data_IF_053740659866
#
_entry.id   IF_053740659866
#
_cell.length_a   1.000
_cell.length_b   1.000
_cell.length_c   1.000
_cell.angle_alpha   90.00
_cell.angle_beta   90.00
_cell.angle_gamma   90.00
#
_symmetry.space_group_name_H-M   'P 1'
#
loop_
_entity.id
_entity.type
_entity.pdbx_description
1 polymer ?
#
# COMPACT_ATOMS: atom_id res chain seq x y z
N UNK A 1 7.77 10.18 65.80
CA UNK A 1 7.40 9.13 64.62
C UNK A 1 6.89 9.95 63.32
N UNK A 2 7.57 9.52 62.50
CA UNK A 2 8.07 9.38 61.19
C UNK A 2 7.20 9.23 59.98
N UNK A 3 6.20 9.60 59.64
CA UNK A 3 5.29 9.23 58.19
C UNK A 3 6.30 9.32 57.07
N UNK A 4 6.66 8.13 56.69
CA UNK A 4 7.07 8.31 54.95
C UNK A 4 6.37 8.48 54.35
N UNK A 5 6.44 9.02 53.47
CA UNK A 5 5.14 9.49 51.92
C UNK A 5 5.82 8.45 51.00
N UNK A 6 5.50 7.45 50.51
CA UNK A 6 5.74 7.38 49.36
C UNK A 6 5.21 7.59 47.86
N UNK A 7 6.73 7.67 47.24
CA UNK A 7 6.06 8.83 45.76
C UNK A 7 5.13 7.84 45.13
N UNK A 8 4.66 8.72 43.80
CA UNK A 8 3.58 8.53 42.82
C UNK A 8 4.64 7.96 41.96
N UNK A 9 3.79 7.23 40.62
CA UNK A 9 4.55 6.33 39.51
C UNK A 9 3.99 7.32 38.37
N UNK A 10 5.07 7.79 37.73
CA UNK A 10 5.09 8.99 36.65
C UNK A 10 3.77 8.23 35.57
N UNK A 11 3.22 9.78 35.26
CA UNK A 11 2.30 9.59 34.27
C UNK A 11 2.81 8.91 32.56
N UNK A 12 1.77 8.15 32.72
CA UNK A 12 2.28 7.51 30.97
C UNK A 12 2.16 8.89 29.99
N UNK A 13 3.41 9.26 29.11
CA UNK A 13 3.01 9.55 28.06
C UNK A 13 2.11 8.88 26.90
N UNK A 14 1.17 9.31 26.65
CA UNK A 14 0.10 9.20 25.54
C UNK A 14 1.17 9.50 24.24
N UNK A 15 1.69 8.35 23.24
CA UNK A 15 1.70 8.37 22.13
C UNK A 15 1.23 9.36 21.22
N UNK A 16 1.91 10.36 20.44
CA UNK A 16 1.05 11.06 19.19
C UNK A 16 0.42 10.62 18.25
N UNK A 17 -0.37 9.83 18.04
CA UNK A 17 -1.03 9.79 16.65
C UNK A 17 -0.67 10.18 15.47
N UNK A 18 -0.71 9.65 14.56
CA UNK A 18 -0.63 10.50 13.16
C UNK A 18 -1.52 11.71 12.92
N UNK A 19 -0.63 13.07 12.80
CA UNK A 19 -0.92 14.37 12.63
C UNK A 19 -1.36 14.44 11.24
N UNK A 20 -2.64 14.60 11.28
CA UNK A 20 -3.34 15.08 9.48
C UNK A 20 -3.55 16.31 9.50
N UNK A 21 -2.98 16.73 8.25
CA UNK A 21 -2.82 17.93 7.77
C UNK A 21 -3.64 17.97 6.43
N UNK A 22 -4.89 18.69 5.94
CA UNK A 22 -5.30 18.51 5.09
C UNK A 22 -5.94 17.57 3.98
N UNK A 23 -6.08 16.61 5.09
CA UNK A 23 -6.65 15.26 4.13
C UNK A 23 -5.45 14.38 3.76
N UNK A 24 -3.91 14.76 4.28
CA UNK A 24 -3.43 13.81 4.30
C UNK A 24 -2.63 13.38 5.08
N UNK A 25 -2.20 12.04 5.49
CA UNK A 25 -1.40 11.54 6.31
C UNK A 25 0.07 11.70 6.53
N UNK A 26 0.21 12.31 7.29
CA UNK A 26 1.81 13.28 7.08
C UNK A 26 2.50 12.06 8.26
N UNK A 27 3.28 11.11 7.92
CA UNK A 27 4.17 10.58 9.02
C UNK A 27 5.19 11.09 9.06
N UNK A 28 5.24 11.50 10.61
CA UNK A 28 6.20 12.63 10.93
C UNK A 28 7.87 11.94 10.40
N UNK A 29 8.65 12.69 11.06
CA UNK A 29 10.37 12.12 10.40
C UNK A 29 10.77 11.46 12.11
N UNK A 30 10.37 11.37 12.94
CA UNK A 30 10.93 10.76 13.85
C UNK A 30 11.69 9.51 13.74
N UNK A 31 13.07 9.80 14.34
CA UNK A 31 14.11 8.55 14.61
C UNK A 31 13.35 7.17 15.69
N UNK A 32 13.30 6.21 14.45
CA UNK A 32 12.96 5.29 15.90
C UNK A 32 14.13 4.63 16.31
N UNK A 33 14.89 4.60 16.99
CA UNK A 33 15.90 3.37 17.55
C UNK A 33 14.84 2.37 17.64
N UNK A 34 15.35 1.29 17.13
CA UNK A 34 15.14 -0.23 17.98
C UNK A 34 14.39 -0.87 18.58
N UNK A 35 12.90 -1.18 17.82
CA UNK A 35 12.04 -2.39 18.22
C UNK A 35 13.18 -3.43 16.97
N UNK A 36 13.03 -4.35 17.42
CA UNK A 36 13.84 -5.45 16.90
C UNK A 36 12.69 -6.34 15.99
N UNK A 37 12.86 -5.72 14.56
CA UNK A 37 12.19 -5.83 12.84
C UNK A 37 12.72 -7.53 13.05
N UNK A 38 11.63 -8.18 12.93
CA UNK A 38 12.16 -9.77 12.60
C UNK A 38 11.87 -9.70 11.35
N UNK A 39 13.32 -9.95 10.43
CA UNK A 39 12.98 -9.91 9.13
C UNK A 39 12.32 -11.14 8.81
N UNK A 40 11.20 -10.89 7.81
CA UNK A 40 10.10 -11.78 7.10
C UNK A 40 11.26 -12.66 6.33
N UNK A 41 11.79 -14.05 6.71
CA UNK A 41 12.90 -14.91 5.93
C UNK A 41 11.77 -14.69 4.29
N UNK A 42 12.79 -14.84 3.16
CA UNK A 42 12.56 -14.49 2.22
C UNK A 42 11.50 -15.86 1.04
N UNK A 43 10.65 -16.81 2.34
CA UNK A 43 9.95 -17.42 1.56
C UNK A 43 8.34 -17.64 1.85
N UNK A 44 7.80 -16.61 0.98
CA UNK A 44 6.14 -16.78 0.25
C UNK A 44 5.30 -16.39 1.91
N UNK A 45 5.90 -15.90 2.89
CA UNK A 45 4.75 -15.50 3.94
C UNK A 45 4.28 -14.47 3.74
N UNK A 46 2.89 -14.21 3.43
CA UNK A 46 2.40 -12.66 3.66
C UNK A 46 2.42 -11.83 4.78
N UNK A 47 2.96 -11.14 4.71
CA UNK A 47 2.69 -9.24 5.52
C UNK A 47 1.22 -9.37 5.94
N UNK A 48 1.51 -9.73 7.03
CA UNK A 48 -0.66 -9.51 7.73
C UNK A 48 -0.91 -8.39 8.57
N UNK A 49 -1.45 -7.73 8.19
CA UNK A 49 -1.98 -6.44 8.85
C UNK A 49 -2.89 -6.66 9.25
N UNK A 50 -3.59 -5.78 10.48
CA UNK A 50 -4.97 -5.95 10.92
C UNK A 50 -5.48 -4.72 11.74
N UNK A 51 -6.61 -4.11 11.50
CA UNK A 51 -7.18 -2.96 12.01
C UNK A 51 -8.89 -3.53 12.39
N UNK A 52 -9.68 -3.89 13.27
CA UNK A 52 -10.56 -4.02 13.87
C UNK A 52 -11.20 -5.40 12.87
N UNK A 53 -12.16 -4.79 12.03
CA UNK A 53 -12.89 -5.69 11.09
C UNK A 53 -12.43 -6.24 9.54
N UNK A 54 -11.64 -5.39 9.56
CA UNK A 54 -10.57 -5.03 8.21
C UNK A 54 -9.11 -5.54 8.38
N UNK A 55 -8.32 -6.30 7.42
CA UNK A 55 -7.04 -6.71 7.59
C UNK A 55 -6.25 -6.81 5.78
N UNK A 56 -5.58 -6.71 5.93
CA UNK A 56 -4.71 -6.66 4.29
C UNK A 56 -3.62 -7.98 4.52
N UNK A 57 -3.53 -8.45 3.79
CA UNK A 57 -2.07 -9.37 3.49
C UNK A 57 -1.59 -9.19 2.10
N UNK A 58 -0.01 -8.93 2.33
CA UNK A 58 0.56 -7.93 0.80
C UNK A 58 1.99 -9.16 0.72
N UNK A 59 2.38 -9.18 -0.57
CA UNK A 59 3.23 -10.01 0.19
C UNK A 59 4.32 -9.03 0.50
N UNK A 60 6.11 -10.11 0.59
CA UNK A 60 7.23 -9.45 1.37
C UNK A 60 7.62 -7.98 0.33
N UNK A 61 7.51 -8.38 -1.27
CA UNK A 61 7.76 -6.97 -2.40
C UNK A 61 6.52 -5.76 -1.48
N UNK A 62 5.75 -5.72 -0.59
CA UNK A 62 3.99 -5.23 -0.48
C UNK A 62 3.50 -5.16 -1.89
N UNK A 63 3.75 -5.83 -2.94
CA UNK A 63 2.35 -6.30 -3.91
C UNK A 63 1.28 -7.23 -3.28
N UNK A 64 0.17 -6.90 -4.01
CA UNK A 64 -1.03 -8.22 -3.85
C UNK A 64 -1.16 -8.47 -5.13
N UNK A 65 -1.26 -9.74 -5.34
CA UNK A 65 -1.00 -10.45 -6.84
C UNK A 65 -1.74 -11.45 -6.46
N UNK A 66 -3.46 -11.83 -6.06
CA UNK A 66 -4.13 -12.29 -5.73
C UNK A 66 -4.64 -12.87 -6.79
N UNK A 67 -4.69 -14.64 -6.65
CA UNK A 67 -5.16 -15.50 -7.72
C UNK A 67 -6.24 -15.91 -6.80
N UNK A 68 -7.03 -17.20 -7.67
CA UNK A 68 -8.50 -17.42 -7.42
C UNK A 68 -8.07 -18.31 -5.89
N UNK A 69 -7.35 -18.48 -5.43
CA UNK A 69 -6.71 -19.37 -4.30
C UNK A 69 -5.93 -18.80 -3.44
N UNK A 70 -5.72 -17.32 -3.36
CA UNK A 70 -4.32 -16.50 -3.01
C UNK A 70 -5.25 -16.07 -1.62
N UNK A 71 -4.17 -16.06 -0.01
CA UNK A 71 -5.17 -15.38 0.35
C UNK A 71 -4.66 -13.71 0.74
N UNK A 72 -4.10 -13.28 -0.40
CA UNK A 72 -3.52 -11.69 -0.37
C UNK A 72 -4.38 -10.81 -0.93
N UNK A 73 -4.56 -9.72 -0.48
CA UNK A 73 -5.78 -8.33 -0.77
C UNK A 73 -5.90 -7.96 0.63
N UNK A 74 -7.11 -6.79 0.20
CA UNK A 74 -7.56 -6.12 1.38
C UNK A 74 -8.57 -6.22 1.45
N UNK A 75 -9.06 -6.93 3.02
CA UNK A 75 -9.93 -7.36 3.37
C UNK A 75 -11.11 -6.70 4.15
N UNK A 76 -12.63 -6.60 4.21
CA UNK A 76 -13.49 -5.96 4.96
C UNK A 76 -14.80 -6.80 5.03
N UNK A 77 -15.24 -6.83 6.42
CA UNK A 77 -16.34 -7.82 6.09
C UNK A 77 -16.46 -8.84 5.69
N UNK A 78 -15.40 -9.85 5.20
CA UNK A 78 -15.50 -11.21 4.50
C UNK A 78 -15.27 -10.98 3.32
N UNK A 79 -15.36 -9.68 2.79
CA UNK A 79 -14.83 -9.69 1.50
C UNK A 79 -13.45 -9.05 0.84
N UNK A 80 -13.01 -9.46 -0.49
CA UNK A 80 -11.64 -8.97 -0.63
C UNK A 80 -11.87 -7.52 -1.11
N UNK A 81 -11.49 -6.51 -1.04
CA UNK A 81 -12.30 -5.09 -1.69
C UNK A 81 -10.84 -4.47 -2.45
N UNK A 82 -9.69 -5.28 -2.34
CA UNK A 82 -8.09 -5.23 -3.29
C UNK A 82 -7.65 -6.66 -3.40
N UNK A 83 -7.47 -7.26 -4.68
CA UNK A 83 -7.26 -8.62 -5.40
C UNK A 83 -5.64 -7.99 -6.26
N UNK A 84 -5.43 -6.80 -6.46
CA UNK A 84 -4.36 -6.14 -7.23
C UNK A 84 -3.85 -5.09 -6.40
N UNK A 85 -2.51 -4.62 -6.29
CA UNK A 85 -1.83 -3.70 -6.37
C UNK A 85 -0.23 -4.17 -6.46
N UNK A 86 -0.12 -3.76 -8.13
CA UNK A 86 1.24 -3.98 -8.17
C UNK A 86 2.38 -2.54 -8.58
N UNK A 87 3.06 -2.29 -8.13
CA UNK A 87 4.30 -1.40 -8.33
C UNK A 87 4.98 -1.88 -9.41
N UNK A 88 5.19 -0.57 -10.34
CA UNK A 88 6.65 -0.75 -10.78
C UNK A 88 7.14 0.97 -11.36
N UNK A 89 8.37 0.96 -11.37
CA UNK A 89 9.21 1.62 -11.52
C UNK A 89 9.92 2.01 -13.16
N UNK A 90 10.08 3.24 -13.62
CA UNK A 90 10.09 2.46 -15.25
C UNK A 90 9.78 1.52 -15.84
N UNK A 91 8.53 0.77 -15.59
CA UNK A 91 8.38 -0.11 -16.25
C UNK A 91 8.66 -1.54 -15.90
N UNK A 92 9.56 -1.77 -14.83
CA UNK A 92 10.19 -2.62 -13.88
C UNK A 92 9.98 -2.67 -12.47
N UNK A 93 9.78 -3.79 -12.08
CA UNK A 93 9.61 -4.34 -10.65
C UNK A 93 10.82 -3.69 -10.02
N UNK A 94 10.10 -2.85 -8.67
CA UNK A 94 11.17 -2.84 -7.61
C UNK A 94 11.92 -4.42 -7.22
N UNK A 95 13.41 -3.97 -7.28
CA UNK A 95 14.01 -5.45 -6.06
C UNK A 95 14.07 -5.08 -4.43
N UNK A 96 13.19 -6.11 -4.03
CA UNK A 96 12.97 -5.71 -2.83
C UNK A 96 14.44 -6.21 -1.94
N UNK A 97 14.32 -5.92 -0.88
CA UNK A 97 16.12 -5.28 -0.03
C UNK A 97 15.37 -5.94 1.38
N UNK A 98 14.55 -5.51 1.74
CA UNK A 98 13.92 -5.74 3.45
C UNK A 98 12.52 -5.91 3.33
N UNK A 99 11.60 -6.40 3.78
CA UNK A 99 10.35 -6.33 4.66
C UNK A 99 10.53 -6.18 5.97
N UNK A 100 9.23 -5.76 6.65
CA UNK A 100 8.66 -5.94 8.18
C UNK A 100 7.27 -5.79 8.09
N UNK A 101 6.96 -5.87 9.21
CA UNK A 101 5.59 -6.11 9.97
C UNK A 101 6.58 -4.94 11.37
N UNK A 102 6.25 -3.74 11.36
CA UNK A 102 6.56 -3.08 12.29
C UNK A 102 5.87 -2.68 13.69
N UNK A 103 4.38 -2.67 13.33
CA UNK A 103 3.40 -3.27 14.12
C UNK A 103 2.25 -3.78 13.39
N UNK A 104 1.46 -4.64 14.52
CA UNK A 104 0.24 -5.35 14.23
C UNK A 104 -1.10 -4.63 12.63
N UNK A 105 -0.63 -2.97 12.26
CA UNK A 105 -1.56 -2.85 11.81
C UNK A 105 -0.61 -1.58 10.62
N UNK A 106 0.92 -2.00 10.50
CA UNK A 106 1.79 -0.68 10.08
C UNK A 106 3.15 -1.99 9.66
N UNK A 107 3.38 -2.32 8.46
CA UNK A 107 4.52 -2.60 7.66
C UNK A 107 5.41 -1.56 7.09
N UNK A 108 6.61 -1.67 6.72
CA UNK A 108 7.89 -1.03 6.18
C UNK A 108 8.35 -2.05 4.82
N UNK A 109 8.29 -1.84 3.53
CA UNK A 109 9.38 -2.43 2.79
C UNK A 109 9.92 -1.74 1.94
N UNK A 110 11.40 -1.63 1.46
CA UNK A 110 12.38 -1.28 0.99
C UNK A 110 12.84 -2.55 -0.22
N UNK A 111 13.48 -1.06 -1.04
CA UNK A 111 13.01 -2.01 -2.32
C UNK A 111 14.29 -1.27 -3.10
N UNK A 112 14.98 -0.89 -4.39
CA UNK A 112 15.47 -0.60 -5.09
C UNK A 112 15.13 -0.37 -6.60
N UNK A 113 15.80 0.54 -7.41
CA UNK A 113 15.32 0.02 -8.91
C UNK A 113 16.08 -1.01 -9.25
N UNK A 114 15.93 -1.67 -10.16
CA UNK A 114 16.13 -2.78 -11.65
C UNK A 114 17.02 -1.38 -12.43
N UNK A 115 18.02 -2.17 -13.21
CA UNK A 115 18.45 -0.93 -14.60
C UNK A 115 17.33 -0.30 -15.32
N UNK A 116 16.86 0.97 -15.33
CA UNK A 116 15.72 1.65 -16.47
C UNK A 116 16.53 1.94 -17.72
N UNK A 117 15.83 1.88 -18.42
CA UNK A 117 16.27 2.38 -19.91
C UNK A 117 15.14 2.84 -20.49
N UNK A 118 15.38 4.05 -21.25
CA UNK A 118 14.47 4.88 -21.90
C UNK A 118 15.11 6.34 -22.38
N UNK A 119 14.39 6.97 -23.77
CA UNK A 119 15.10 7.68 -23.86
C UNK A 119 15.66 9.02 -23.63
N UNK A 120 15.95 8.98 -22.49
CA UNK A 120 16.97 9.79 -21.52
C UNK A 120 17.75 9.43 -21.12
N UNK A 121 18.15 8.01 -21.52
CA UNK A 121 19.53 7.05 -20.51
C UNK A 121 18.87 5.86 -20.35
N UNK A 122 20.12 5.85 -19.53
CA UNK A 122 20.12 4.21 -18.57
C UNK A 122 20.45 5.00 -17.04
N UNK A 123 19.43 4.58 -16.59
CA UNK A 123 19.61 4.30 -15.20
C UNK A 123 20.59 3.22 -14.02
N UNK A 124 21.24 3.23 -13.61
CA UNK A 124 21.74 2.11 -12.83
C UNK A 124 21.12 2.13 -12.13
N UNK A 125 20.86 0.55 -11.92
CA UNK A 125 20.13 -0.23 -10.77
C UNK A 125 21.22 0.55 -9.31
N UNK A 126 20.38 -0.05 -8.09
CA UNK A 126 20.53 0.52 -6.88
C UNK A 126 20.54 2.05 -6.80
N UNK A 127 20.34 2.81 -7.55
CA UNK A 127 20.44 4.21 -7.64
C UNK A 127 19.07 4.63 -6.90
N UNK A 128 18.09 4.41 -7.01
CA UNK A 128 17.20 4.94 -6.45
C UNK A 128 16.84 4.08 -4.97
N UNK A 129 16.14 4.69 -3.84
CA UNK A 129 15.80 3.70 -3.01
C UNK A 129 14.10 4.03 -3.03
N UNK A 130 13.25 3.22 -2.77
CA UNK A 130 12.05 2.84 -3.15
C UNK A 130 11.57 2.53 -1.34
N UNK A 131 10.55 3.02 -0.53
CA UNK A 131 9.99 2.51 0.47
C UNK A 131 8.70 2.81 0.35
N UNK A 132 8.16 1.78 0.27
CA UNK A 132 6.70 1.63 0.55
C UNK A 132 6.26 0.76 1.86
N UNK A 133 5.41 1.86 2.67
CA UNK A 133 4.88 2.00 3.92
C UNK A 133 3.14 1.49 3.68
N UNK A 134 2.88 0.46 4.26
CA UNK A 134 1.14 0.11 4.40
C UNK A 134 0.60 0.18 5.82
N UNK A 135 -0.68 1.04 6.00
CA UNK A 135 -0.96 0.73 6.98
C UNK A 135 -2.38 0.95 6.88
N UNK A 136 -2.94 0.00 8.11
CA UNK A 136 -4.51 -0.12 7.89
C UNK A 136 -4.64 0.25 9.07
N UNK A 137 -5.89 1.67 9.28
CA UNK A 137 -6.49 1.23 9.91
C UNK A 137 -8.15 1.62 9.79
N UNK A 138 -9.28 2.70 9.68
CA UNK A 138 -10.33 2.81 9.05
C UNK A 138 -10.49 2.29 7.16
N UNK A 139 -9.24 2.75 6.93
CA UNK A 139 -9.15 2.69 5.77
C UNK A 139 -7.43 2.04 5.20
N UNK A 140 -7.07 2.05 4.22
CA UNK A 140 -5.82 1.13 4.12
C UNK A 140 -5.22 2.71 3.32
N UNK A 141 -3.92 2.83 4.09
CA UNK A 141 -2.95 3.76 3.74
C UNK A 141 -1.36 3.09 2.81
N UNK A 142 -1.55 3.76 1.85
CA UNK A 142 -0.23 3.13 1.04
C UNK A 142 0.68 4.12 0.41
N UNK A 143 1.86 3.97 0.74
CA UNK A 143 2.49 4.97 0.51
C UNK A 143 3.76 5.13 -0.57
N UNK A 144 4.29 5.30 -1.42
CA UNK A 144 5.68 4.93 -2.29
C UNK A 144 6.30 6.11 -1.85
N UNK A 145 7.34 6.45 -1.51
CA UNK A 145 8.52 7.24 -1.41
C UNK A 145 9.69 6.81 -2.15
N UNK A 146 10.21 7.40 -2.89
CA UNK A 146 11.14 7.59 -4.00
C UNK A 146 12.24 8.55 -3.75
N UNK A 147 13.45 8.44 -3.55
CA UNK A 147 14.87 9.05 -3.36
C UNK A 147 15.87 8.24 -4.63
N UNK A 148 16.28 9.52 -5.06
CA UNK A 148 17.51 9.34 -6.05
C UNK A 148 18.93 9.55 -5.80
N UNK A 149 19.33 8.56 -5.74
CA UNK A 149 21.05 9.24 -5.41
C UNK A 149 21.77 9.28 -6.67
N UNK A 150 21.65 9.38 -7.99
CA UNK A 150 22.04 9.66 -9.20
C UNK A 150 22.64 11.24 -9.15
N UNK A 151 23.37 11.80 -9.65
CA UNK A 151 24.31 13.30 -9.67
C UNK A 151 23.29 14.08 -10.17
N UNK A 152 22.33 13.67 -11.32
CA UNK A 152 21.64 14.42 -11.80
C UNK A 152 19.85 13.75 -11.82
N UNK A 153 19.07 14.71 -11.90
CA UNK A 153 17.41 14.47 -11.90
C UNK A 153 17.36 13.56 -12.40
N UNK A 154 17.12 12.46 -12.17
CA UNK A 154 16.35 11.16 -12.78
C UNK A 154 14.61 11.26 -13.23
N UNK A 155 14.40 11.29 -14.43
CA UNK A 155 12.62 11.13 -14.97
C UNK A 155 12.38 10.29 -15.21
N UNK A 156 11.64 9.36 -14.62
CA UNK A 156 10.50 8.01 -14.77
C UNK A 156 9.44 7.88 -14.46
N UNK A 157 8.23 6.86 -14.66
CA UNK A 157 7.69 6.49 -14.25
C UNK A 157 7.24 6.05 -13.49
N UNK A 158 6.33 5.92 -12.38
CA UNK A 158 5.93 5.36 -11.22
C UNK A 158 4.24 4.60 -11.83
N UNK A 159 4.17 3.59 -11.78
CA UNK A 159 2.97 2.55 -12.14
C UNK A 159 2.53 2.01 -11.04
N UNK A 160 0.86 1.86 -10.85
CA UNK A 160 0.36 1.25 -9.66
C UNK A 160 -0.71 0.75 -10.57
N UNK A 161 -1.12 -1.20 -10.74
CA UNK A 161 -2.33 -1.87 -11.19
C UNK A 161 -2.85 -1.94 -10.31
N UNK A 162 -4.51 -1.65 -10.36
CA UNK A 162 -5.14 -1.64 -9.02
C UNK A 162 -6.46 -2.53 -9.76
N UNK A 163 -6.91 -3.84 -8.94
CA UNK A 163 -7.93 -4.12 -9.35
C UNK A 163 -9.00 -5.04 -8.04
N UNK A 164 -10.14 -4.65 -7.99
CA UNK A 164 -10.76 -5.68 -7.03
C UNK A 164 -11.87 -6.54 -7.28
N UNK A 165 -11.84 -7.71 -6.93
CA UNK A 165 -12.50 -8.44 -7.44
C UNK A 165 -14.14 -9.21 -6.55
N UNK A 166 -13.91 -8.84 -5.36
CA UNK A 166 -15.01 -8.44 -4.18
C UNK A 166 -15.40 -9.91 -3.89
N UNK A 167 -14.30 -11.12 -4.56
CA UNK A 167 -14.28 -12.58 -3.87
C UNK A 167 -14.61 -12.48 -1.68
N UNK A 168 -16.08 -13.33 -2.09
CA UNK A 168 -15.83 -13.90 0.02
C UNK A 168 -14.90 -14.78 0.03
N UNK A 169 -14.15 -13.93 1.42
CA UNK A 169 -13.06 -15.19 1.98
C UNK A 169 -13.37 -16.98 2.00
N UNK A 170 -14.33 -17.33 2.09
CA UNK A 170 -14.33 -18.54 1.32
C UNK A 170 -14.24 -18.79 0.64
N UNK A 171 -14.68 -18.43 -0.21
CA UNK A 171 -14.45 -18.41 -2.34
C UNK A 171 -13.11 -18.56 -2.54
N UNK A 172 -12.50 -17.45 -1.55
CA UNK A 172 -10.82 -17.47 -1.83
C UNK A 172 -10.32 -18.45 -1.36
N UNK A 173 -10.52 -19.24 -0.54
CA UNK A 173 -10.45 -20.63 0.40
C UNK A 173 -10.51 -21.93 -0.38
N UNK A 174 -11.76 -21.69 -0.95
CA UNK A 174 -12.21 -23.48 -1.89
C UNK A 174 -12.83 -23.01 -3.54
N UNK A 175 -11.91 -23.73 -4.35
CA UNK A 175 -12.06 -23.52 -5.45
C UNK A 175 -13.07 -23.80 -6.47
N UNK A 176 -14.09 -23.03 -6.30
CA UNK A 176 -15.14 -23.26 -7.67
C UNK A 176 -16.28 -22.85 -7.24
N UNK A 177 -16.49 -21.78 -6.18
CA UNK A 177 -17.90 -20.69 -6.32
C UNK A 177 -17.78 -19.53 -6.53
N UNK A 178 -17.96 -18.92 -7.40
CA UNK A 178 -17.99 -17.56 -8.01
C UNK A 178 -19.49 -17.23 -7.44
N UNK A 179 -19.88 -16.05 -6.43
CA UNK A 179 -21.13 -15.29 -6.11
C UNK A 179 -21.21 -14.90 -7.68
N UNK A 180 -22.53 -15.09 -7.85
CA UNK A 180 -23.19 -14.77 -9.13
C UNK A 180 -23.39 -12.99 -8.98
N UNK A 181 -22.80 -12.35 -8.91
CA UNK A 181 -23.12 -10.87 -9.00
C UNK A 181 -22.53 -10.44 -10.16
N UNK A 182 -22.26 -8.93 -10.41
CA UNK A 182 -22.38 -8.20 -11.24
C UNK A 182 -20.86 -7.14 -11.25
N UNK A 183 -20.02 -7.12 -11.78
CA UNK A 183 -18.91 -6.30 -11.21
C UNK A 183 -19.09 -5.49 -12.71
N UNK A 184 -19.18 -3.65 -12.13
CA UNK A 184 -19.40 -2.92 -13.21
C UNK A 184 -18.27 -2.75 -13.15
N UNK A 185 -18.52 -1.58 -15.04
CA UNK A 185 -16.50 -1.32 -15.39
C UNK A 185 -16.14 -0.53 -14.00
N UNK A 186 -14.87 -0.28 -13.84
CA UNK A 186 -14.21 0.65 -13.14
C UNK A 186 -14.11 1.86 -13.73
N UNK A 187 -14.34 2.96 -12.91
CA UNK A 187 -14.21 4.66 -13.26
C UNK A 187 -13.21 5.37 -12.25
N UNK A 188 -12.60 6.42 -13.11
CA UNK A 188 -11.87 7.41 -12.51
C UNK A 188 -12.92 8.83 -12.36
N UNK A 189 -12.92 8.88 -11.56
CA UNK A 189 -13.69 10.53 -11.62
C UNK A 189 -13.62 11.55 -10.07
N UNK A 190 -13.17 12.51 -10.27
CA UNK A 190 -12.81 13.74 -8.98
C UNK A 190 -11.58 13.21 -8.38
N UNK A 191 -10.75 12.67 -9.38
CA UNK A 191 -9.37 12.22 -8.30
C UNK A 191 -9.58 10.24 -7.79
N UNK A 192 -10.59 9.76 -7.68
CA UNK A 192 -10.99 8.64 -7.10
C UNK A 192 -10.89 7.81 -8.13
N UNK A 193 -10.42 6.42 -8.05
CA UNK A 193 -10.76 5.24 -8.88
C UNK A 193 -11.83 4.79 -8.04
N UNK A 194 -12.35 3.88 -8.69
CA UNK A 194 -13.73 3.17 -8.08
C UNK A 194 -13.76 1.85 -8.69
N UNK A 195 -13.95 0.89 -7.73
CA UNK A 195 -14.62 -0.40 -8.45
C UNK A 195 -15.77 -0.70 -7.86
N UNK A 196 -16.87 -1.44 -8.32
CA UNK A 196 -18.32 -1.06 -7.96
C UNK A 196 -18.79 -2.89 -8.42
N UNK A 197 -18.93 -3.55 -7.45
CA UNK A 197 -20.15 -5.12 -7.29
C UNK A 197 -21.26 -5.15 -6.81
N UNK A 198 -22.41 -5.62 -7.26
CA UNK A 198 -23.45 -5.53 -7.16
C UNK A 198 -23.77 -7.44 -7.04
N UNK A 199 -24.15 -7.84 -5.86
CA UNK A 199 -24.67 -8.74 -5.34
C UNK A 199 -25.70 -9.11 -6.17
N UNK A 200 -26.13 -10.81 -6.10
CA UNK A 200 -27.65 -11.24 -6.40
C UNK A 200 -28.79 -10.53 -5.94
N UNK A 201 -28.49 -10.53 -4.21
CA UNK A 201 -29.27 -10.10 -3.78
C UNK A 201 -29.44 -8.61 -3.71
N UNK A 202 -28.91 -7.77 -4.45
CA UNK A 202 -28.85 -6.45 -4.71
C UNK A 202 -27.59 -5.36 -3.97
N UNK A 203 -26.99 -6.51 -3.05
CA UNK A 203 -26.37 -5.15 -2.25
C UNK A 203 -25.38 -4.78 -2.73
N UNK A 204 -24.89 -3.75 -2.64
CA UNK A 204 -23.81 -3.33 -3.75
C UNK A 204 -22.77 -3.06 -2.66
N UNK A 205 -21.48 -3.20 -2.94
CA UNK A 205 -20.13 -3.08 -2.61
C UNK A 205 -18.98 -2.42 -3.30
N UNK A 206 -18.11 -1.42 -3.14
CA UNK A 206 -17.29 -0.33 -3.19
C UNK A 206 -15.71 -0.37 -2.90
N UNK A 207 -15.09 -0.39 -3.70
CA UNK A 207 -13.67 -0.17 -3.15
C UNK A 207 -13.23 1.76 -3.63
N UNK A 208 -13.50 2.05 -2.98
CA UNK A 208 -12.61 3.80 -3.35
C UNK A 208 -11.27 4.17 -3.57
N UNK A 209 -10.93 4.48 -4.02
CA UNK A 209 -9.44 4.54 -4.26
C UNK A 209 -8.97 5.74 -4.49
N UNK A 210 -7.91 6.91 -3.29
CA UNK A 210 -8.13 7.78 -3.42
C UNK A 210 -6.49 8.24 -3.94
N UNK A 211 -5.98 9.40 -4.72
CA UNK A 211 -4.41 9.38 -5.19
C UNK A 211 -3.85 10.66 -5.30
N UNK A 212 -2.97 10.64 -4.45
CA UNK A 212 -1.92 11.94 -3.90
C UNK A 212 -0.84 11.79 -4.24
N UNK A 213 -0.20 12.65 -4.83
CA UNK A 213 -0.22 13.83 -5.51
C UNK A 213 -1.58 12.93 -6.94
N UNK A 214 -2.34 13.83 -8.02
CA UNK A 214 -2.97 13.74 -8.81
C UNK A 214 -2.26 12.66 -9.94
N UNK A 215 -2.31 11.29 -10.69
CA UNK A 215 -1.81 10.80 -11.59
C UNK A 215 -1.96 11.58 -13.01
N UNK A 216 -0.95 11.51 -13.77
CA UNK A 216 -0.41 11.93 -14.95
C UNK A 216 -1.48 11.10 -15.96
N UNK A 217 -1.79 10.31 -15.25
CA UNK A 217 -2.69 9.33 -16.58
C UNK A 217 -3.46 7.95 -15.90
N UNK A 218 -4.77 7.34 -15.98
CA UNK A 218 -5.40 6.53 -15.37
C UNK A 218 -6.33 6.00 -16.44
N UNK A 219 -5.52 4.63 -17.12
CA UNK A 219 -6.43 3.96 -17.86
C UNK A 219 -6.83 2.56 -17.45
N UNK A 220 -7.52 1.86 -17.96
CA UNK A 220 -8.09 0.43 -18.00
C UNK A 220 -8.12 -0.46 -18.69
N UNK A 221 -7.58 -1.49 -18.34
CA UNK A 221 -7.76 -2.87 -18.97
C UNK A 221 -8.76 -4.11 -18.28
N UNK A 222 -9.84 -4.04 -18.73
CA UNK A 222 -10.82 -4.72 -18.33
C UNK A 222 -11.00 -4.34 -16.44
N UNK A 223 -10.89 -5.11 -15.87
CA UNK A 223 -11.40 -4.94 -14.39
C UNK A 223 -9.93 -3.99 -13.67
N UNK A 224 -9.21 -4.06 -14.22
CA UNK A 224 -7.86 -3.59 -13.55
C UNK A 224 -7.51 -1.82 -14.51
N UNK A 225 -7.60 -1.11 -13.01
CA UNK A 225 -6.57 0.30 -13.08
C UNK A 225 -5.36 0.63 -13.32
N UNK A 226 -4.86 0.87 -14.14
CA UNK A 226 -3.68 1.54 -14.33
C UNK A 226 -3.35 2.84 -14.14
N UNK A 227 -2.74 3.14 -13.32
CA UNK A 227 -2.43 4.33 -12.64
C UNK A 227 -0.81 4.84 -12.71
N UNK A 228 -0.58 5.59 -13.13
CA UNK A 228 0.78 6.44 -14.01
C UNK A 228 1.10 7.97 -13.56
N UNK A 229 2.37 8.04 -12.73
CA UNK A 229 2.38 9.49 -12.57
C UNK A 229 4.06 9.35 -13.45
N UNK A 230 4.32 10.71 -13.81
CA UNK A 230 5.46 11.01 -14.30
C UNK A 230 6.25 11.89 -13.14
N UNK A 231 7.68 11.12 -13.15
CA UNK A 231 8.20 11.58 -11.77
C UNK A 231 9.60 12.15 -12.28
N UNK A 232 9.82 13.40 -11.64
CA UNK A 232 11.46 14.14 -11.34
C UNK A 232 11.58 14.20 -10.40
N UNK A 233 13.13 13.17 -9.96
CA UNK A 233 13.76 12.79 -9.00
C UNK A 233 14.81 13.43 -8.60
N UNK A 234 15.65 14.66 -8.70
CA UNK A 234 16.19 15.75 -8.00
C UNK A 234 17.20 14.73 -7.02
N UNK A 235 18.43 14.97 -6.91
CA UNK A 235 19.36 14.35 -6.87
C UNK A 235 18.78 14.40 -4.94
N UNK A 236 18.96 13.40 -3.73
CA UNK A 236 18.81 13.33 -3.10
C UNK A 236 17.30 14.14 -2.39
N UNK A 237 16.78 14.15 -3.17
CA UNK A 237 15.38 15.08 -2.85
C UNK A 237 14.34 13.86 -2.79
N UNK A 238 13.64 13.39 -1.94
CA UNK A 238 12.59 12.39 -1.82
C UNK A 238 11.00 13.20 -2.53
N UNK A 239 10.26 11.69 -3.45
CA UNK A 239 9.21 12.76 -3.70
C UNK A 239 8.32 10.75 -3.27
N UNK A 240 7.09 11.57 -2.41
CA UNK A 240 5.86 10.79 -2.06
C UNK A 240 4.88 10.16 -3.02
N UNK A 241 4.01 9.57 -2.90
CA UNK A 241 2.99 9.12 -4.10
C UNK A 241 2.16 8.15 -2.68
N UNK A 242 0.85 8.71 -2.47
CA UNK A 242 0.07 8.29 -1.67
C UNK A 242 -1.41 7.63 -2.15
N UNK A 243 -1.93 7.01 -1.43
CA UNK A 243 -3.32 6.25 -1.88
C UNK A 243 -3.85 5.69 -0.39
N UNK A 244 -5.11 5.99 -1.20
CA UNK A 244 -5.98 5.41 0.02
C UNK A 244 -7.15 4.59 -0.03
N UNK A 245 -6.92 3.63 0.39
CA UNK A 245 -8.40 2.48 -0.33
C UNK A 245 -9.39 2.48 1.06
N UNK A 246 -10.92 2.83 0.66
CA UNK A 246 -11.91 2.53 1.29
C UNK A 246 -12.74 1.54 0.91
N UNK A 247 -13.14 0.66 1.69
CA UNK A 247 -13.88 -0.70 1.55
C UNK A 247 -15.70 -0.51 2.49
N UNK A 248 -16.27 -0.70 1.60
CA UNK A 248 -17.89 -0.14 1.63
C UNK A 248 -18.78 -1.10 1.26
#
# INVERSE_FOLDING_TARGET
MSSAAQPRPPGGESEPGPVVVDGTAVFGQDGEEGAPSVPAEARGELLALKSGAAFVCVRPDGDIRAGPVSGEGLYARDTRHLSELRLSVGGRQPVLLSSAVVSGHHAVINATNATLTGAAGTVAQETINIRRTVVIGERLYYEVRLQSFCPSTVRTTVELVLAADFADVFEVREVGRRSGGQTLAPSFRDGRLSFVYVAKDGQRRTTTIGLSPAPTRVDFDGQRGHVVWEVELPPAQPCALCVTVEAD
#
